data_IF_438301640316
#
_entry.id   IF_438301640316
#
_cell.length_a   1.000
_cell.length_b   1.000
_cell.length_c   1.000
_cell.angle_alpha   90.00
_cell.angle_beta   90.00
_cell.angle_gamma   90.00
#
_symmetry.space_group_name_H-M   'P 1'
#
loop_
_entity.id
_entity.type
_entity.pdbx_description
1 polymer ?
#
# COMPACT_ATOMS: atom_id res chain seq x y z
N UNK A 1 -33.45 68.16 6.10
CA UNK A 1 -34.17 66.91 5.98
C UNK A 1 -33.55 65.54 6.22
N UNK A 2 -33.36 64.40 8.16
CA UNK A 2 -32.86 63.92 8.49
C UNK A 2 -32.50 62.88 7.29
N UNK A 3 -31.31 62.26 6.43
CA UNK A 3 -30.97 61.55 5.96
C UNK A 3 -31.78 59.91 6.38
N UNK A 4 -32.77 59.79 5.69
CA UNK A 4 -33.05 57.92 6.52
C UNK A 4 -31.61 56.91 6.35
N UNK A 5 -31.90 56.79 6.87
CA UNK A 5 -29.98 55.50 7.44
C UNK A 5 -30.57 54.52 6.44
N UNK A 6 -29.21 53.74 5.88
CA UNK A 6 -29.11 53.04 4.97
C UNK A 6 -29.83 51.70 5.47
N UNK A 7 -31.10 50.95 4.84
CA UNK A 7 -31.00 49.77 4.60
C UNK A 7 -30.64 48.47 5.17
N UNK A 8 -30.24 47.57 6.11
CA UNK A 8 -29.70 46.82 6.86
C UNK A 8 -29.69 45.69 5.37
N UNK A 9 -28.67 44.52 5.53
CA UNK A 9 -28.42 43.39 4.38
C UNK A 9 -29.56 42.81 4.62
N UNK A 10 -30.09 42.26 5.85
CA UNK A 10 -31.08 41.74 6.05
C UNK A 10 -32.60 42.54 5.49
N UNK A 11 -32.59 43.72 5.28
CA UNK A 11 -34.04 44.01 4.85
C UNK A 11 -33.74 44.17 3.38
N UNK A 12 -32.52 44.38 2.47
CA UNK A 12 -32.21 44.54 1.31
C UNK A 12 -32.30 43.03 0.79
N UNK A 13 -32.22 41.77 1.10
CA UNK A 13 -32.56 40.74 1.09
C UNK A 13 -33.52 40.42 0.87
N UNK A 14 -34.48 40.87 1.94
CA UNK A 14 -36.32 40.77 2.31
C UNK A 14 -36.67 41.51 1.05
N UNK A 15 -36.40 42.35 0.61
CA UNK A 15 -36.60 43.28 -0.82
C UNK A 15 -36.47 42.76 -2.01
N UNK A 16 -35.08 41.95 -2.47
CA UNK A 16 -35.14 40.78 -3.15
C UNK A 16 -35.92 39.74 -3.40
N UNK A 17 -36.34 39.27 -1.86
CA UNK A 17 -37.42 37.99 -1.65
C UNK A 17 -38.12 38.32 -2.50
N UNK A 18 -38.66 39.95 -1.95
CA UNK A 18 -40.90 40.22 -2.34
C UNK A 18 -40.72 40.19 -3.62
N UNK A 19 -39.66 41.06 -4.34
CA UNK A 19 -39.28 41.37 -6.24
C UNK A 19 -39.50 40.04 -6.75
N UNK A 20 -39.06 39.41 -6.39
CA UNK A 20 -38.64 37.57 -6.90
C UNK A 20 -39.89 37.36 -7.37
N UNK A 21 -40.81 37.21 -6.03
CA UNK A 21 -42.39 36.65 -5.93
C UNK A 21 -43.33 37.48 -6.53
N UNK A 22 -42.62 38.61 -7.47
CA UNK A 22 -43.42 39.00 -7.68
C UNK A 22 -43.53 40.42 -7.85
N UNK A 23 -43.31 41.08 -6.73
CA UNK A 23 -43.48 42.65 -6.17
C UNK A 23 -42.77 43.94 -7.73
N UNK A 24 -43.53 44.48 -7.87
CA UNK A 24 -42.93 45.79 -8.72
C UNK A 24 -42.01 46.61 -7.62
N UNK A 25 -40.79 47.41 -8.52
CA UNK A 25 -39.89 48.10 -7.53
C UNK A 25 -41.04 49.36 -7.09
N UNK A 26 -42.16 49.76 -7.46
CA UNK A 26 -42.87 50.81 -7.70
C UNK A 26 -44.09 50.30 -5.88
N UNK A 27 -44.38 49.18 -6.07
CA UNK A 27 -44.89 48.51 -5.03
C UNK A 27 -44.37 48.46 -3.41
N UNK A 28 -42.75 47.88 -3.96
CA UNK A 28 -42.04 47.95 -2.79
C UNK A 28 -41.12 49.61 -2.43
N UNK A 29 -41.46 50.18 -3.03
CA UNK A 29 -41.01 51.85 -2.94
C UNK A 29 -42.12 52.76 -1.73
N UNK A 30 -43.35 52.54 -2.54
CA UNK A 30 -44.52 52.76 -1.82
C UNK A 30 -44.73 52.14 0.34
N UNK A 31 -44.54 50.81 -0.55
CA UNK A 31 -44.76 50.19 1.14
C UNK A 31 -43.65 50.26 2.14
N UNK A 32 -42.81 50.24 1.29
CA UNK A 32 -41.19 50.58 2.37
C UNK A 32 -41.12 52.33 2.67
N UNK A 33 -41.73 53.52 2.21
CA UNK A 33 -41.43 54.50 2.16
C UNK A 33 -40.28 55.06 1.81
N UNK A 34 -40.00 54.47 0.95
CA UNK A 34 -38.36 54.38 0.15
C UNK A 34 -38.20 54.95 -1.30
N UNK A 35 -37.51 55.92 -1.87
CA UNK A 35 -37.40 56.21 -3.20
C UNK A 35 -37.16 55.08 -3.89
N UNK A 36 -37.58 54.96 -5.09
CA UNK A 36 -37.90 54.17 -5.84
C UNK A 36 -36.68 53.68 -6.58
N UNK A 37 -35.85 54.87 -7.29
CA UNK A 37 -34.44 54.61 -7.03
C UNK A 37 -33.34 54.17 -6.22
N UNK A 38 -33.42 53.88 -4.83
CA UNK A 38 -33.64 53.37 -3.69
C UNK A 38 -33.67 51.66 -4.09
N UNK A 39 -35.09 51.57 -3.96
CA UNK A 39 -35.44 50.30 -3.83
C UNK A 39 -34.43 49.60 -5.23
N UNK A 40 -34.65 50.33 -6.74
CA UNK A 40 -33.56 49.37 -7.67
C UNK A 40 -32.23 49.58 -7.06
N UNK A 41 -31.89 49.72 -7.05
CA UNK A 41 -30.18 50.11 -6.09
C UNK A 41 -30.35 49.03 -5.39
N UNK A 42 -30.50 48.85 -4.23
CA UNK A 42 -30.32 48.10 -3.14
C UNK A 42 -30.79 46.87 -3.65
N UNK A 43 -31.86 46.75 -4.55
CA UNK A 43 -32.44 45.17 -5.14
C UNK A 43 -30.88 44.68 -6.31
N UNK A 44 -30.44 45.60 -6.68
CA UNK A 44 -29.49 45.33 -8.28
C UNK A 44 -28.13 44.80 -7.33
N UNK A 45 -28.16 45.49 -5.48
CA UNK A 45 -26.63 45.48 -4.98
C UNK A 45 -26.77 43.79 -4.45
N UNK A 46 -28.17 44.23 -3.67
CA UNK A 46 -28.37 42.63 -3.59
C UNK A 46 -28.42 41.12 -4.27
N UNK A 47 -28.76 41.43 -5.75
CA UNK A 47 -28.59 40.46 -6.92
C UNK A 47 -27.34 40.35 -6.92
N UNK A 48 -26.88 41.07 -6.58
CA UNK A 48 -25.01 40.79 -7.42
C UNK A 48 -23.99 40.20 -5.95
N UNK A 49 -24.43 41.02 -4.48
CA UNK A 49 -24.17 39.85 -3.49
C UNK A 49 -24.82 38.32 -3.60
N UNK A 50 -25.73 38.01 -3.96
CA UNK A 50 -26.32 36.56 -4.68
C UNK A 50 -25.54 36.11 -5.52
N UNK A 51 -24.99 36.35 -6.25
CA UNK A 51 -24.69 35.85 -7.44
C UNK A 51 -23.27 35.48 -7.19
N UNK A 52 -22.59 36.48 -6.40
CA UNK A 52 -21.42 36.55 -5.82
C UNK A 52 -20.94 35.41 -4.71
N UNK A 53 -22.09 35.15 -3.69
CA UNK A 53 -22.51 34.22 -2.99
C UNK A 53 -22.31 32.69 -3.67
N UNK A 54 -23.69 33.09 -5.01
CA UNK A 54 -23.13 31.59 -5.53
C UNK A 54 -22.30 31.06 -6.08
N UNK A 55 -21.58 31.84 -6.68
CA UNK A 55 -19.98 31.79 -7.52
C UNK A 55 -19.50 31.04 -6.90
N UNK A 56 -19.08 32.08 -5.04
CA UNK A 56 -17.94 31.65 -4.55
C UNK A 56 -18.50 30.03 -3.73
N UNK A 57 -19.41 29.80 -3.46
CA UNK A 57 -20.29 28.54 -3.42
C UNK A 57 -19.62 27.36 -4.35
N UNK A 58 -19.81 27.64 -5.67
CA UNK A 58 -19.68 26.75 -6.80
C UNK A 58 -18.31 26.40 -6.92
N UNK A 59 -17.63 27.46 -6.43
CA UNK A 59 -16.05 27.61 -6.56
C UNK A 59 -15.13 26.56 -5.41
N UNK A 60 -16.29 26.62 -4.38
CA UNK A 60 -15.88 25.76 -3.05
C UNK A 60 -16.31 24.55 -3.20
N UNK A 61 -17.53 24.16 -3.92
CA UNK A 61 -17.95 22.63 -3.90
C UNK A 61 -17.10 22.52 -5.34
N UNK A 62 -16.57 23.24 -6.03
CA UNK A 62 -15.63 22.38 -7.46
C UNK A 62 -14.26 21.67 -6.47
N UNK A 63 -13.88 22.73 -5.81
CA UNK A 63 -12.92 22.82 -4.80
C UNK A 63 -12.57 21.55 -3.95
N UNK A 64 -13.51 21.46 -3.33
CA UNK A 64 -13.90 20.02 -2.37
C UNK A 64 -14.37 18.84 -3.26
N UNK A 65 -14.36 18.71 -4.20
CA UNK A 65 -15.04 17.82 -5.30
C UNK A 65 -13.80 17.22 -5.64
N UNK A 66 -12.69 18.53 -6.46
CA UNK A 66 -11.55 17.81 -6.87
C UNK A 66 -10.43 17.14 -5.60
N UNK A 67 -10.59 17.90 -5.04
CA UNK A 67 -9.84 17.15 -3.60
C UNK A 67 -10.23 16.00 -3.05
N UNK A 68 -11.71 15.64 -2.99
CA UNK A 68 -11.54 14.04 -2.39
C UNK A 68 -11.98 13.16 -3.98
N UNK A 69 -12.24 13.62 -4.86
CA UNK A 69 -11.12 13.18 -6.33
C UNK A 69 -9.76 12.31 -5.85
N UNK A 70 -8.92 13.18 -5.42
CA UNK A 70 -7.15 13.11 -4.88
C UNK A 70 -7.22 12.02 -4.19
N UNK A 71 -8.15 12.42 -3.39
CA UNK A 71 -8.08 11.34 -1.83
C UNK A 71 -8.54 10.07 -2.29
N UNK A 72 -9.69 9.69 -3.23
CA UNK A 72 -9.60 8.52 -3.42
C UNK A 72 -8.90 7.93 -4.27
N UNK A 73 -8.47 8.64 -5.10
CA UNK A 73 -7.00 8.26 -6.48
C UNK A 73 -5.90 7.83 -5.38
N UNK A 74 -5.59 7.93 -4.26
CA UNK A 74 -4.70 7.45 -3.28
C UNK A 74 -5.51 6.20 -2.89
N UNK A 75 -6.66 6.48 -2.50
CA UNK A 75 -6.97 4.72 -1.40
C UNK A 75 -7.25 3.83 -2.84
N UNK A 76 -7.30 3.79 -3.96
CA UNK A 76 -6.82 3.02 -5.15
C UNK A 76 -5.64 2.59 -5.79
N UNK A 77 -5.04 3.72 -5.31
CA UNK A 77 -3.19 3.48 -5.72
C UNK A 77 -2.88 2.64 -4.28
N UNK A 78 -3.88 2.88 -3.09
CA UNK A 78 -3.12 2.31 -1.59
C UNK A 78 -4.02 0.44 -2.04
N UNK A 79 -4.95 0.07 -2.38
CA UNK A 79 -5.45 -0.99 -3.20
C UNK A 79 -4.87 -1.84 -3.70
N UNK A 80 -4.00 -1.17 -4.91
CA UNK A 80 -3.54 -1.70 -5.80
C UNK A 80 -1.75 -1.83 -5.07
N UNK A 81 -1.60 -1.13 -4.54
CA UNK A 81 -0.09 -1.94 -3.53
C UNK A 81 -0.33 -2.98 -2.69
N UNK A 82 -1.09 -3.06 -2.17
CA UNK A 82 -1.86 -4.29 -0.82
C UNK A 82 -1.88 -5.43 -1.87
N UNK A 83 -1.09 -6.25 -1.87
CA UNK A 83 -0.91 -7.94 -2.45
C UNK A 83 -0.18 -8.90 -1.60
N UNK A 84 -0.53 -9.77 -1.72
CA UNK A 84 0.40 -11.10 -1.35
C UNK A 84 2.06 -11.07 -2.38
N UNK A 85 2.89 -11.04 -1.54
CA UNK A 85 4.13 -10.75 -2.62
C UNK A 85 3.67 -12.63 -3.44
N UNK A 86 4.65 -12.56 -4.17
CA UNK A 86 4.67 -13.65 -5.25
C UNK A 86 4.96 -14.64 -4.76
N UNK A 87 5.01 -15.89 -4.67
CA UNK A 87 5.49 -17.64 -4.40
C UNK A 87 7.14 -17.26 -4.40
N UNK A 88 7.63 -16.43 -5.62
CA UNK A 88 9.07 -16.46 -6.25
C UNK A 88 9.63 -15.07 -5.74
N UNK A 89 9.03 -14.13 -4.83
CA UNK A 89 9.96 -13.04 -4.35
C UNK A 89 10.15 -13.78 -3.64
N UNK A 90 12.02 -12.76 -3.34
CA UNK A 90 13.10 -13.07 -3.21
C UNK A 90 13.26 -12.44 -1.98
N UNK A 91 13.45 -12.92 -0.87
CA UNK A 91 13.75 -12.01 0.51
C UNK A 91 14.87 -12.33 0.77
N UNK A 92 15.63 -11.70 0.03
CA UNK A 92 16.97 -11.04 0.97
C UNK A 92 17.42 -9.57 0.80
N UNK A 93 18.23 -8.80 1.75
CA UNK A 93 18.27 -7.57 1.94
C UNK A 93 19.45 -7.43 1.07
N UNK A 94 19.25 -6.46 0.12
CA UNK A 94 20.52 -5.64 -1.04
C UNK A 94 21.47 -5.91 -0.28
N UNK A 95 22.72 -5.58 -0.25
CA UNK A 95 24.22 -5.44 0.39
C UNK A 95 24.24 -3.98 0.66
N UNK A 96 23.97 -3.21 -0.06
CA UNK A 96 23.99 -1.81 -0.31
C UNK A 96 22.97 -0.83 0.22
N UNK A 97 21.87 -1.09 -0.52
CA UNK A 97 20.55 -0.45 -0.04
C UNK A 97 19.85 -0.97 1.60
N UNK A 98 20.21 -2.37 2.16
CA UNK A 98 19.33 -3.19 3.13
C UNK A 98 17.94 -2.62 2.64
N UNK A 99 17.73 -3.23 1.49
CA UNK A 99 16.01 -3.08 1.32
C UNK A 99 15.57 -4.18 0.39
N UNK A 100 13.86 -4.63 0.47
CA UNK A 100 13.34 -5.73 -0.31
C UNK A 100 12.44 -4.87 -0.84
N UNK A 101 12.49 -5.12 -2.15
CA UNK A 101 11.39 -4.12 -2.89
C UNK A 101 10.27 -5.21 -3.50
N UNK A 102 9.15 -5.49 -3.48
CA UNK A 102 8.21 -6.11 -3.73
C UNK A 102 6.55 -5.72 -4.36
N UNK A 103 5.79 -6.52 -4.89
CA UNK A 103 4.81 -5.97 -5.50
C UNK A 103 5.11 -4.46 -6.50
N UNK A 104 5.74 -5.16 -7.65
CA UNK A 104 6.42 -4.16 -8.27
C UNK A 104 6.37 -2.78 -8.26
N UNK A 105 7.62 -2.52 -6.48
CA UNK A 105 8.45 -2.06 -6.11
C UNK A 105 7.04 -0.96 -5.35
N UNK A 106 5.99 -1.28 -4.71
CA UNK A 106 5.43 -0.22 -4.11
C UNK A 106 5.28 -0.25 -2.68
N UNK A 107 5.90 -1.56 -2.42
CA UNK A 107 5.75 -2.08 -0.66
C UNK A 107 8.05 -2.37 -0.72
N UNK A 108 7.96 -1.70 0.22
CA UNK A 108 9.42 -1.64 0.66
C UNK A 108 9.58 -2.06 2.05
N UNK A 109 10.32 -2.62 2.27
CA UNK A 109 10.79 -3.85 3.41
C UNK A 109 12.40 -3.19 4.09
N UNK A 110 12.55 -3.22 4.53
CA UNK A 110 14.14 -1.79 5.61
C UNK A 110 14.32 -2.71 6.47
N UNK A 111 15.58 -2.94 6.72
CA UNK A 111 16.24 -3.45 7.39
C UNK A 111 17.70 -2.20 8.16
N UNK A 112 17.23 -1.65 9.35
CA UNK A 112 17.65 -0.55 9.60
C UNK A 112 19.43 -1.48 10.48
N UNK A 113 20.86 -0.58 9.74
CA UNK A 113 21.69 -1.17 10.02
C UNK A 113 21.97 -1.80 12.21
N UNK A 114 21.49 -0.90 12.81
CA UNK A 114 21.39 -1.50 13.66
C UNK A 114 20.67 -2.46 14.44
N UNK A 115 19.46 -2.77 14.14
CA UNK A 115 18.54 -3.76 14.23
C UNK A 115 18.32 -4.89 13.81
N UNK A 116 17.58 -5.66 14.52
CA UNK A 116 16.93 -7.06 13.62
C UNK A 116 15.14 -6.91 12.75
N UNK A 117 15.38 -5.05 13.34
CA UNK A 117 13.74 -5.18 13.13
C UNK A 117 13.70 -5.11 11.41
N UNK A 118 12.30 -5.44 11.15
CA UNK A 118 12.16 -5.31 9.07
C UNK A 118 10.92 -4.20 9.88
N UNK A 119 10.52 -2.95 8.83
CA UNK A 119 9.96 -2.49 8.56
C UNK A 119 9.51 -1.75 7.31
N UNK A 120 7.97 -2.09 7.28
CA UNK A 120 7.45 -2.46 5.39
C UNK A 120 6.66 -1.12 5.73
N UNK A 121 6.91 -0.15 4.99
CA UNK A 121 6.76 1.01 4.22
C UNK A 121 5.83 0.71 2.93
N UNK A 122 4.73 1.63 2.57
CA UNK A 122 4.55 1.94 0.97
C UNK A 122 5.04 3.09 0.50
N UNK A 123 5.69 3.09 -0.39
CA UNK A 123 6.07 3.90 -1.53
C UNK A 123 5.30 4.99 -1.33
N UNK A 124 3.71 5.02 -1.42
CA UNK A 124 2.60 6.14 -1.51
C UNK A 124 2.66 6.85 -0.15
N UNK A 125 3.43 6.61 0.88
CA UNK A 125 3.27 6.79 2.73
C UNK A 125 4.25 8.16 2.95
N UNK A 126 5.11 8.36 1.55
CA UNK A 126 5.93 9.31 1.50
C UNK A 126 5.41 10.41 1.02
N UNK A 127 3.73 10.59 0.22
CA UNK A 127 3.18 11.55 -0.35
C UNK A 127 2.67 12.54 0.54
N UNK A 128 2.55 13.73 0.09
CA UNK A 128 1.29 14.43 0.98
C UNK A 128 -0.28 14.55 1.40
N UNK A 129 -0.52 13.47 -0.28
CA UNK A 129 -1.86 13.19 -0.12
C UNK A 129 -1.69 12.21 0.81
N UNK A 130 -1.29 10.85 0.79
CA UNK A 130 -1.25 10.17 2.27
C UNK A 130 -1.46 10.42 3.40
N UNK A 131 -0.93 11.30 4.01
CA UNK A 131 -0.85 12.16 5.07
C UNK A 131 -2.55 12.70 5.19
N UNK A 132 -2.96 13.48 4.08
CA UNK A 132 -4.23 14.12 4.19
C UNK A 132 -5.23 12.45 3.89
N UNK A 133 -5.26 11.85 3.64
CA UNK A 133 -5.62 10.68 3.71
C UNK A 133 -5.84 10.02 5.34
N UNK A 134 -4.77 10.06 5.77
CA UNK A 134 -4.20 10.02 7.20
C UNK A 134 -5.05 10.72 8.34
N UNK A 135 -5.20 12.14 7.79
CA UNK A 135 -6.58 12.63 8.48
C UNK A 135 -7.51 12.67 8.59
N UNK A 136 -8.02 12.90 7.29
CA UNK A 136 -9.64 12.19 7.23
C UNK A 136 -9.92 10.63 7.96
N UNK A 137 -9.35 9.97 8.10
CA UNK A 137 -9.23 8.26 8.09
C UNK A 137 -8.74 8.29 9.65
N UNK A 138 -8.50 9.34 10.46
CA UNK A 138 -7.50 9.41 11.86
C UNK A 138 -8.54 8.55 12.82
N UNK A 139 -9.59 8.33 12.64
CA UNK A 139 -10.75 7.59 14.05
C UNK A 139 -11.20 6.58 13.23
N UNK A 140 -10.59 5.91 11.70
CA UNK A 140 -10.99 4.83 11.02
C UNK A 140 -10.47 3.70 11.68
N UNK A 141 -10.78 2.40 11.26
CA UNK A 141 -10.20 1.18 11.43
C UNK A 141 -9.45 0.95 10.26
N UNK A 142 -9.52 1.16 9.32
CA UNK A 142 -8.85 1.34 8.47
C UNK A 142 -6.72 1.21 8.47
N UNK A 143 -6.46 2.14 8.93
CA UNK A 143 -5.15 2.47 9.76
C UNK A 143 -4.69 1.45 10.55
N UNK A 144 -5.33 1.19 11.92
CA UNK A 144 -5.14 -0.42 12.27
C UNK A 144 -4.92 -1.38 11.42
N UNK A 145 -5.71 -1.80 10.43
CA UNK A 145 -5.96 -3.16 9.58
C UNK A 145 -4.34 -2.76 8.46
N UNK A 146 -4.22 -1.31 8.52
CA UNK A 146 -2.92 -1.00 8.07
C UNK A 146 -1.60 -1.49 8.47
N UNK A 147 -1.81 -1.30 9.61
CA UNK A 147 -0.71 -1.59 11.06
C UNK A 147 -0.75 -3.00 10.79
N UNK A 148 -1.68 -3.71 10.86
CA UNK A 148 -2.10 -5.18 11.20
C UNK A 148 -1.20 -5.99 9.84
N UNK A 149 -1.63 -5.31 9.09
CA UNK A 149 -1.20 -5.66 7.17
C UNK A 149 0.55 -5.69 7.65
N UNK A 150 0.61 -4.28 7.88
CA UNK A 150 2.71 -4.41 7.59
C UNK A 150 3.03 -5.22 8.28
N UNK A 151 2.68 -5.49 10.07
CA UNK A 151 3.21 -6.66 11.05
C UNK A 151 2.96 -8.10 10.51
N UNK A 152 1.82 -8.10 9.87
CA UNK A 152 2.03 -9.46 8.77
C UNK A 152 2.70 -9.76 7.93
N UNK A 153 3.50 -8.73 7.10
CA UNK A 153 4.33 -8.46 6.25
C UNK A 153 5.58 -8.60 7.14
N UNK A 154 6.00 -8.08 8.15
CA UNK A 154 7.20 -8.28 8.67
C UNK A 154 7.59 -9.99 9.14
N UNK A 155 6.20 -10.47 9.90
CA UNK A 155 6.72 -11.37 10.14
C UNK A 155 7.12 -12.49 9.13
N UNK A 156 6.31 -12.26 8.20
CA UNK A 156 6.53 -12.91 7.12
C UNK A 156 7.79 -13.03 6.14
N UNK A 157 8.29 -12.00 5.99
CA UNK A 157 9.36 -11.76 5.53
C UNK A 157 10.46 -11.89 6.38
N UNK A 158 10.83 -12.07 7.78
CA UNK A 158 11.54 -12.02 9.30
C UNK A 158 11.53 -14.10 9.00
N UNK A 159 10.25 -14.46 8.51
CA UNK A 159 10.02 -15.99 8.49
C UNK A 159 10.73 -16.42 7.18
N UNK A 160 10.80 -15.84 5.94
CA UNK A 160 11.57 -16.20 4.55
C UNK A 160 12.90 -16.35 5.29
N UNK A 161 13.36 -15.26 5.38
CA UNK A 161 14.86 -15.39 6.19
C UNK A 161 15.32 -15.96 6.61
N UNK A 162 14.82 -16.52 7.73
CA UNK A 162 15.31 -17.30 8.76
C UNK A 162 15.12 -18.46 7.92
N UNK A 163 14.14 -19.07 7.35
CA UNK A 163 14.54 -20.20 6.58
C UNK A 163 15.48 -20.15 5.53
N UNK A 164 15.54 -18.86 4.80
CA UNK A 164 16.92 -19.08 4.02
C UNK A 164 18.01 -18.92 4.57
N UNK A 165 18.31 -18.41 5.99
CA UNK A 165 19.48 -18.91 6.96
C UNK A 165 19.73 -20.36 7.09
N UNK A 166 18.28 -21.42 7.53
CA UNK A 166 18.28 -22.98 7.91
C UNK A 166 19.11 -23.39 6.86
N UNK A 167 18.56 -23.04 5.79
CA UNK A 167 19.01 -23.78 4.23
C UNK A 167 20.77 -23.32 3.85
N UNK A 168 21.16 -22.69 4.03
CA UNK A 168 22.33 -21.72 3.87
C UNK A 168 23.46 -22.66 5.17
N UNK A 169 23.05 -22.80 6.40
CA UNK A 169 23.67 -23.47 7.14
C UNK A 169 23.35 -25.28 7.25
N UNK A 170 22.26 -26.06 6.85
CA UNK A 170 22.34 -26.74 6.12
C UNK A 170 23.11 -27.26 4.83
N UNK A 171 22.95 -26.08 3.76
CA UNK A 171 23.94 -26.52 2.92
C UNK A 171 25.75 -26.58 3.41
N UNK A 172 25.82 -25.43 3.92
CA UNK A 172 27.38 -25.17 4.67
C UNK A 172 27.60 -26.86 5.39
N UNK A 173 26.52 -27.37 6.16
CA UNK A 173 27.31 -28.46 6.87
C UNK A 173 26.73 -30.10 5.75
N UNK A 174 26.12 -29.95 5.09
CA UNK A 174 26.00 -31.10 3.59
C UNK A 174 27.44 -30.52 3.18
N UNK A 175 28.12 -29.36 2.82
CA UNK A 175 29.86 -29.45 1.76
C UNK A 175 30.37 -30.03 2.93
N UNK A 176 30.54 -29.79 4.63
CA UNK A 176 31.26 -30.29 5.22
C UNK A 176 31.54 -31.73 5.41
N UNK A 177 30.48 -31.82 5.01
CA UNK A 177 29.93 -34.24 5.32
C UNK A 177 30.52 -34.31 3.78
N UNK A 178 30.63 -33.97 2.61
CA UNK A 178 31.33 -34.12 1.85
C UNK A 178 32.12 -34.48 1.42
N UNK A 179 32.79 -33.22 2.25
CA UNK A 179 33.55 -32.48 1.98
C UNK A 179 34.90 -31.60 0.64
N UNK A 180 33.36 -30.75 0.63
CA UNK A 180 33.35 -29.69 -0.39
C UNK A 180 33.17 -28.20 -0.16
N UNK A 181 33.38 -27.25 -0.71
CA UNK A 181 33.34 -26.05 -0.01
C UNK A 181 32.35 -25.86 -1.38
N UNK A 182 30.68 -25.42 -0.44
CA UNK A 182 29.59 -24.99 -0.67
C UNK A 182 29.70 -23.35 -0.58
N UNK A 183 29.58 -22.77 -1.75
CA UNK A 183 29.86 -21.55 -1.13
C UNK A 183 27.88 -20.87 -1.56
N UNK A 184 27.70 -20.89 0.03
CA UNK A 184 26.17 -20.53 0.27
C UNK A 184 26.53 -18.85 1.19
N UNK A 185 26.40 -17.72 0.37
CA UNK A 185 26.70 -16.99 1.36
C UNK A 185 25.17 -16.46 1.49
N UNK A 186 24.42 -16.58 2.79
CA UNK A 186 23.14 -16.15 3.01
C UNK A 186 22.53 -14.62 2.51
N UNK A 187 23.26 -14.13 2.18
CA UNK A 187 23.21 -12.53 1.08
C UNK A 187 23.77 -12.11 -0.10
N UNK A 188 24.02 -13.20 -0.77
CA UNK A 188 24.77 -13.40 -2.44
C UNK A 188 23.44 -13.89 -3.18
N UNK A 189 23.37 -13.23 -4.44
CA UNK A 189 22.36 -13.58 -5.23
C UNK A 189 23.07 -14.70 -6.37
N UNK A 190 24.41 -15.16 -6.00
CA UNK A 190 24.93 -15.63 -7.13
C UNK A 190 25.12 -17.54 -6.85
N UNK A 191 24.30 -18.05 -6.01
CA UNK A 191 24.69 -19.36 -5.67
C UNK A 191 23.10 -20.15 -6.18
N UNK A 192 23.22 -20.41 -7.45
CA UNK A 192 22.32 -21.15 -8.12
C UNK A 192 21.69 -22.28 -7.68
N UNK A 193 22.56 -23.01 -6.74
CA UNK A 193 21.99 -24.23 -6.31
C UNK A 193 20.85 -23.32 -4.78
N UNK A 194 21.65 -22.70 -4.08
CA UNK A 194 20.61 -22.21 -3.08
C UNK A 194 19.49 -21.61 -3.28
N UNK A 195 19.30 -21.01 -4.59
CA UNK A 195 18.26 -19.86 -5.10
C UNK A 195 16.94 -21.53 -6.08
N UNK A 196 17.93 -22.30 -6.38
CA UNK A 196 16.75 -24.18 -6.90
C UNK A 196 16.76 -24.85 -5.82
N UNK A 197 17.48 -24.74 -4.72
CA UNK A 197 16.87 -25.69 -3.14
C UNK A 197 15.60 -24.74 -2.60
N UNK A 198 15.84 -22.99 -2.55
CA UNK A 198 14.60 -22.45 -1.90
C UNK A 198 13.78 -22.14 -2.94
N UNK A 199 13.68 -22.06 -3.77
CA UNK A 199 12.75 -21.54 -4.53
C UNK A 199 11.36 -23.30 -4.84
N UNK A 200 12.24 -24.74 -4.64
CA UNK A 200 11.53 -25.23 -5.06
C UNK A 200 10.90 -25.78 -3.58
N UNK A 201 11.63 -25.19 -2.15
CA UNK A 201 10.92 -25.72 -0.85
C UNK A 201 10.24 -24.46 -0.53
N UNK A 202 9.94 -23.13 -0.85
CA UNK A 202 9.22 -22.20 -1.05
C UNK A 202 7.92 -22.70 -1.21
N UNK A 203 7.72 -23.34 -2.46
CA UNK A 203 6.56 -23.43 -3.45
C UNK A 203 6.20 -24.76 -2.42
N UNK A 204 6.82 -25.65 -2.13
CA UNK A 204 6.31 -27.19 -1.59
C UNK A 204 5.44 -26.48 0.07
N UNK A 205 6.53 -25.56 0.24
CA UNK A 205 5.81 -25.73 1.75
C UNK A 205 4.35 -24.64 1.72
N UNK A 206 4.26 -23.31 0.78
CA UNK A 206 3.36 -22.40 0.30
C UNK A 206 2.10 -23.22 0.08
N UNK A 207 2.20 -24.14 -0.92
CA UNK A 207 0.99 -25.18 -1.54
C UNK A 207 1.06 -26.45 -1.01
N UNK A 208 1.90 -26.80 -0.63
CA UNK A 208 2.00 -28.37 0.25
C UNK A 208 1.85 -29.36 -0.80
N UNK A 209 2.07 -29.37 -2.03
CA UNK A 209 2.18 -30.40 -3.00
C UNK A 209 3.73 -31.36 -3.41
N UNK A 210 3.44 -32.10 -2.82
CA UNK A 210 5.16 -33.24 -3.22
C UNK A 210 4.99 -33.20 -4.22
N UNK A 211 4.69 -33.15 -5.40
CA UNK A 211 4.75 -33.15 -6.72
C UNK A 211 5.87 -32.09 -7.29
N UNK A 212 5.86 -31.18 -6.71
CA UNK A 212 6.65 -30.17 -6.77
C UNK A 212 8.11 -30.13 -6.32
N UNK A 213 8.32 -31.26 -5.24
CA UNK A 213 10.14 -31.79 -4.66
C UNK A 213 10.25 -32.98 -5.78
N UNK A 214 9.15 -33.98 -6.26
CA UNK A 214 9.27 -34.90 -7.40
C UNK A 214 9.87 -34.54 -8.75
N UNK A 215 9.14 -33.57 -8.90
CA UNK A 215 9.92 -32.53 -10.29
C UNK A 215 11.13 -31.90 -10.02
N UNK A 216 11.81 -31.48 -8.99
CA UNK A 216 12.57 -30.66 -8.51
C UNK A 216 13.86 -32.06 -9.18
N UNK A 217 13.48 -32.96 -8.36
CA UNK A 217 14.42 -33.86 -7.85
C UNK A 217 14.63 -34.64 -9.09
N UNK A 218 13.77 -35.39 -10.10
CA UNK A 218 13.84 -35.53 -11.15
C UNK A 218 14.48 -34.39 -12.86
N UNK A 219 14.88 -33.28 -12.25
CA UNK A 219 15.08 -32.12 -13.26
C UNK A 219 16.59 -32.53 -12.39
N UNK A 220 17.27 -33.15 -11.68
CA UNK A 220 18.42 -33.14 -11.31
C UNK A 220 19.44 -34.48 -12.10
N UNK A 221 20.65 -33.99 -12.35
CA UNK A 221 21.36 -35.20 -13.64
C UNK A 221 22.73 -35.01 -12.84
N UNK A 222 23.76 -36.33 -12.24
CA UNK A 222 25.18 -35.82 -12.89
C UNK A 222 25.48 -35.97 -14.16
N UNK A 223 26.50 -34.91 -14.15
CA UNK A 223 27.60 -34.90 -15.49
C UNK A 223 28.64 -35.62 -14.91
N UNK A 224 29.19 -36.89 -14.83
CA UNK A 224 30.20 -37.63 -15.00
C UNK A 224 31.43 -36.97 -15.45
N UNK A 225 31.50 -36.81 -16.91
CA UNK A 225 32.50 -36.44 -17.57
C UNK A 225 33.09 -34.83 -17.14
N UNK A 226 32.26 -33.93 -16.19
CA UNK A 226 32.89 -32.75 -15.74
C UNK A 226 32.27 -32.32 -14.15
N UNK A 227 32.48 -33.73 -13.73
CA UNK A 227 31.96 -33.61 -11.88
C UNK A 227 31.17 -32.32 -11.76
N UNK A 228 30.17 -32.64 -12.08
CA UNK A 228 29.37 -31.63 -11.80
C UNK A 228 27.29 -32.13 -11.73
N UNK A 229 26.79 -31.36 -10.68
CA UNK A 229 25.44 -31.67 -10.62
C UNK A 229 24.69 -30.08 -11.98
N UNK A 230 23.86 -31.40 -12.49
CA UNK A 230 23.20 -30.19 -13.21
C UNK A 230 21.52 -30.25 -13.32
N UNK A 231 20.73 -29.24 -13.53
CA UNK A 231 19.06 -29.69 -13.85
C UNK A 231 19.14 -29.51 -15.42
N UNK A 232 18.47 -30.39 -15.71
CA UNK A 232 17.57 -30.14 -17.04
C UNK A 232 16.85 -29.11 -17.58
N UNK A 233 17.46 -28.48 -19.11
CA UNK A 233 18.74 -29.32 -20.01
C UNK A 233 19.90 -28.21 -19.44
N UNK A 234 20.84 -28.97 -18.53
CA UNK A 234 22.35 -28.21 -19.03
C UNK A 234 22.40 -27.36 -17.86
N UNK A 235 21.83 -26.77 -16.71
CA UNK A 235 22.32 -25.62 -15.65
C UNK A 235 23.08 -26.26 -14.80
N UNK A 236 24.50 -26.19 -14.99
CA UNK A 236 25.20 -26.38 -13.79
C UNK A 236 24.93 -25.53 -12.47
N UNK A 237 24.21 -26.61 -10.84
CA UNK A 237 24.35 -26.08 -10.16
C UNK A 237 25.87 -26.35 -8.96
N UNK A 238 26.22 -27.13 -9.18
CA UNK A 238 27.21 -27.53 -8.87
C UNK A 238 28.66 -28.30 -9.19
N UNK A 239 29.29 -27.84 -8.78
CA UNK A 239 30.84 -28.54 -9.08
C UNK A 239 31.50 -28.93 -8.39
N UNK A 240 31.29 -30.96 -8.06
CA UNK A 240 31.63 -31.72 -7.36
C UNK A 240 32.71 -32.37 -7.66
N UNK A 241 33.78 -32.33 -8.71
CA UNK A 241 34.30 -34.07 -8.95
C UNK A 241 34.78 -34.67 -7.68
N UNK A 242 34.61 -35.96 -8.16
CA UNK A 242 34.27 -37.22 -7.60
C UNK A 242 33.65 -37.70 -6.14
N UNK A 243 32.76 -36.49 -6.02
CA UNK A 243 31.69 -36.86 -5.06
C UNK A 243 30.17 -36.30 -5.17
N UNK A 244 29.96 -36.63 -6.53
CA UNK A 244 28.55 -36.32 -7.49
C UNK A 244 27.74 -36.85 -6.74
N UNK A 245 27.41 -37.92 -6.50
CA UNK A 245 26.74 -39.07 -5.76
C UNK A 245 26.37 -38.43 -4.57
N UNK A 246 27.26 -38.36 -3.67
CA UNK A 246 27.52 -37.69 -2.46
C UNK A 246 26.60 -36.50 -2.50
N UNK A 247 27.00 -35.77 -2.87
CA UNK A 247 25.90 -34.82 -3.49
C UNK A 247 25.02 -34.12 -3.82
N UNK A 248 24.63 -35.18 -4.93
CA UNK A 248 23.24 -35.34 -5.48
C UNK A 248 21.95 -35.76 -4.28
N UNK A 249 22.44 -36.82 -3.28
CA UNK A 249 21.83 -37.22 -2.23
C UNK A 249 21.85 -36.46 -1.10
N UNK A 250 22.67 -35.51 -0.67
CA UNK A 250 22.49 -34.42 -0.24
C UNK A 250 21.81 -33.61 -0.34
N UNK A 251 21.71 -33.01 -1.74
CA UNK A 251 20.62 -32.09 -2.09
C UNK A 251 19.30 -32.95 -1.93
N UNK A 252 18.82 -33.72 -2.69
CA UNK A 252 17.94 -34.49 -2.31
C UNK A 252 17.50 -34.46 -1.03
N UNK A 253 18.35 -34.77 0.07
CA UNK A 253 18.05 -34.60 1.57
C UNK A 253 17.41 -33.36 1.82
N UNK A 254 17.86 -32.30 1.48
CA UNK A 254 17.68 -30.78 1.75
C UNK A 254 16.60 -30.57 1.05
N UNK A 255 15.99 -30.69 -0.20
CA UNK A 255 14.35 -31.21 -0.85
C UNK A 255 13.57 -32.02 -0.43
N UNK A 256 14.05 -32.66 0.75
CA UNK A 256 12.85 -34.06 1.31
C UNK A 256 11.93 -33.49 2.16
N UNK A 257 10.70 -33.84 2.46
CA UNK A 257 9.78 -33.52 2.94
C UNK A 257 9.85 -33.56 4.03
N UNK A 258 10.81 -34.28 4.73
CA UNK A 258 10.85 -34.20 6.27
C UNK A 258 11.87 -33.61 6.90
N UNK A 259 13.01 -33.02 5.81
CA UNK A 259 13.68 -31.44 5.94
C UNK A 259 12.68 -30.66 5.90
N UNK A 260 11.45 -30.48 5.19
CA UNK A 260 11.09 -29.09 4.73
C UNK A 260 9.65 -29.11 5.68
N UNK A 261 8.81 -30.42 6.63
CA UNK A 261 7.73 -30.09 7.14
C UNK A 261 8.02 -29.20 8.42
N UNK A 262 9.45 -29.13 9.18
CA UNK A 262 9.49 -27.76 10.82
C UNK A 262 9.26 -26.81 9.47
N UNK A 263 8.72 -26.15 8.73
CA UNK A 263 9.07 -24.93 8.19
C UNK A 263 7.83 -24.58 8.09
N UNK A 264 6.65 -25.04 9.03
CA UNK A 264 5.39 -25.16 8.87
C UNK A 264 4.62 -23.51 9.26
N UNK A 265 5.25 -22.88 9.94
CA UNK A 265 5.18 -21.47 10.54
C UNK A 265 5.11 -20.40 9.21
N UNK A 266 5.87 -20.86 8.41
CA UNK A 266 6.13 -19.86 7.06
C UNK A 266 4.62 -19.72 6.64
N UNK A 267 4.00 -21.22 6.66
CA UNK A 267 2.13 -21.04 5.51
C UNK A 267 1.45 -20.54 6.40
N UNK A 268 2.11 -20.91 7.97
CA UNK A 268 0.72 -20.52 9.16
C UNK A 268 1.22 -17.92 8.67
N UNK A 269 2.55 -17.49 8.52
CA UNK A 269 2.59 -16.17 8.50
C UNK A 269 2.01 -16.16 7.18
N UNK A 270 1.92 -16.43 5.79
CA UNK A 270 1.71 -16.45 4.37
C UNK A 270 -0.01 -16.06 4.95
N UNK A 271 -0.69 -17.63 5.33
CA UNK A 271 -1.78 -17.38 5.92
C UNK A 271 -2.86 -16.20 6.24
N UNK A 272 -1.62 -16.04 7.85
CA UNK A 272 -1.84 -14.95 8.12
C UNK A 272 -2.18 -13.34 7.44
N UNK A 273 -0.56 -13.18 6.61
CA UNK A 273 -0.97 -12.10 5.86
C UNK A 273 -2.11 -11.61 4.34
N UNK A 274 -2.72 -13.72 4.30
CA UNK A 274 -3.43 -12.85 3.48
C UNK A 274 -5.23 -12.36 4.22
N UNK A 275 -5.37 -13.20 5.51
CA UNK A 275 -6.49 -12.46 5.98
C UNK A 275 -6.38 -11.12 6.31
N UNK A 276 -4.57 -10.76 6.71
CA UNK A 276 -5.40 -8.98 6.87
C UNK A 276 -5.16 -8.19 5.82
N UNK A 277 -4.57 -9.24 4.50
CA UNK A 277 -4.67 -8.31 3.33
C UNK A 277 -6.30 -8.27 2.89
N UNK A 278 -6.80 -9.25 2.88
CA UNK A 278 -8.47 -9.28 2.51
C UNK A 278 -9.04 -8.72 3.57
N UNK A 279 -8.60 -8.33 4.59
CA UNK A 279 -9.22 -6.72 5.91
C UNK A 279 -9.06 -6.10 5.48
N UNK A 280 -8.33 -5.70 5.26
CA UNK A 280 -7.59 -4.26 4.82
C UNK A 280 -7.97 -3.85 3.36
N UNK A 281 -7.92 -4.73 2.55
CA UNK A 281 -8.74 -4.32 1.15
C UNK A 281 -10.43 -4.21 1.52
N UNK A 282 -10.55 -4.92 2.02
CA UNK A 282 -12.13 -4.77 2.29
C UNK A 282 -12.51 -2.93 2.59
N UNK A 283 -11.67 -2.92 3.81
CA UNK A 283 -12.01 -2.04 4.15
C UNK A 283 -11.86 -0.31 3.48
N UNK A 284 -10.87 -0.50 2.80
CA UNK A 284 -10.01 0.44 1.66
C UNK A 284 -11.23 0.40 0.53
N UNK A 285 -12.01 -1.03 0.37
CA UNK A 285 -12.79 -1.00 -0.93
C UNK A 285 -14.29 -0.26 -0.14
N UNK A 286 -14.34 -0.53 0.54
CA UNK A 286 -15.95 -0.43 1.12
C UNK A 286 -15.71 1.67 1.01
N UNK A 287 -14.13 2.20 1.97
CA UNK A 287 -14.45 3.95 1.52
C UNK A 287 -14.36 4.11 -0.38
N UNK A 288 -13.49 3.49 -1.15
CA UNK A 288 -13.72 3.95 -2.37
C UNK A 288 -15.70 3.55 -2.97
N UNK A 289 -16.21 2.93 -2.46
CA UNK A 289 -17.32 2.68 -2.93
C UNK A 289 -18.46 3.49 -2.18
N UNK A 290 -17.97 3.79 -1.02
CA UNK A 290 -18.59 5.12 -0.52
C UNK A 290 -18.94 6.54 -1.50
N UNK A 291 -17.74 6.85 -2.42
CA UNK A 291 -17.45 7.82 -2.98
C UNK A 291 -17.00 8.85 -2.67
N UNK A 292 -16.62 8.94 -1.21
CA UNK A 292 -16.53 9.65 -0.46
C UNK A 292 -15.71 9.44 0.55
N UNK A 293 -14.69 10.14 1.41
CA UNK A 293 -13.74 10.29 2.42
C UNK A 293 -13.96 10.63 3.35
N UNK A 294 -15.03 10.31 4.52
CA UNK A 294 -14.73 10.84 6.06
C UNK A 294 -14.02 11.49 6.63
N UNK A 295 -14.72 12.30 7.40
CA UNK A 295 -13.92 13.58 8.20
C UNK A 295 -13.49 14.29 7.63
N UNK A 296 -12.07 15.07 8.51
CA UNK A 296 -11.54 16.69 7.54
C UNK A 296 -10.63 16.43 8.12
N UNK A 297 -9.18 16.70 6.36
CA UNK A 297 -8.32 17.22 7.05
C UNK A 297 -7.80 18.84 6.83
N UNK A 298 -6.91 19.33 6.96
CA UNK A 298 -6.31 20.65 6.91
C UNK A 298 -7.11 21.26 5.65
N UNK A 299 -6.59 20.54 4.19
CA UNK A 299 -7.53 21.38 3.27
C UNK A 299 -8.49 21.58 3.51
N UNK A 300 -9.65 20.36 3.86
CA UNK A 300 -10.82 21.24 3.91
C UNK A 300 -11.11 21.91 4.26
N UNK A 301 -10.67 21.90 5.97
CA UNK A 301 -10.73 23.39 6.82
C UNK A 301 -10.32 24.69 6.56
N UNK A 302 -9.40 25.05 5.85
CA UNK A 302 -9.44 26.28 4.87
C UNK A 302 -9.68 26.11 3.93
N UNK A 303 -10.45 25.29 2.89
CA UNK A 303 -11.33 25.36 2.37
C UNK A 303 -12.62 26.03 2.57
N UNK A 304 -13.17 25.43 4.02
CA UNK A 304 -14.24 25.87 4.67
C UNK A 304 -13.89 27.46 5.70
N UNK A 305 -12.97 27.85 4.94
CA UNK A 305 -12.98 29.26 6.27
C UNK A 305 -12.89 28.73 7.26
N UNK A 306 -12.27 27.65 8.01
CA UNK A 306 -12.05 26.95 9.52
C UNK A 306 -10.80 27.36 9.77
N UNK A 307 -10.39 28.12 10.92
CA UNK A 307 -9.13 28.19 11.09
C UNK A 307 -8.48 26.78 11.45
N UNK A 308 -6.98 26.82 11.14
CA UNK A 308 -6.54 25.39 11.80
C UNK A 308 -6.68 25.44 13.35
N UNK A 309 -7.34 24.67 14.10
CA UNK A 309 -7.30 24.94 15.60
C UNK A 309 -5.43 23.87 15.71
N UNK A 310 -4.78 25.05 16.33
CA UNK A 310 -3.10 24.17 16.80
C UNK A 310 -3.88 23.42 18.44
#
# INVERSE_FOLDING_TARGET
MPRKKAPSIKETREWLDLYESGWSEAHLAQRKGRDIRTIRKYITEAQAERRFDQAELEVLKTALTKHQEQLLATLNELDAAIALPEPDTRFYFDQDTYKIEFNAGKVVATQPESSTDIIVNLELENSLLFTLVEQHLNHNLTFFSLKGWKAACENYINRCIFFRKELVEGMDRMGREVGIEVCAEARDEKGILLDFICKNSFKFILLNDRTILEKAVERLQINKNRGEIIIKPGTTLLSCPGAEEACLEAITKLLSIDNLKKFTYIREAYKQLGMETQTLKRDIQTLILTNFLPGECDVCRRLKGQRSGK
#
